data_IF_134800938978
#
_entry.id   IF_134800938978
#
_cell.length_a   1.000
_cell.length_b   1.000
_cell.length_c   1.000
_cell.angle_alpha   90.00
_cell.angle_beta   90.00
_cell.angle_gamma   90.00
#
_symmetry.space_group_name_H-M   'P 1'
#
loop_
_entity.id
_entity.type
_entity.pdbx_description
1 polymer ?
#
# COMPACT_ATOMS: atom_id res chain seq x y z
N UNK A 1 3.86 10.34 2.20
CA UNK A 1 3.11 9.09 3.06
C UNK A 1 3.11 7.75 2.67
N UNK A 2 2.46 6.33 3.14
CA UNK A 2 2.97 5.47 3.16
C UNK A 2 1.66 5.09 2.58
N UNK A 3 1.58 4.41 1.22
CA UNK A 3 0.43 3.81 0.48
C UNK A 3 0.30 2.70 1.34
N UNK A 4 -1.36 2.50 1.51
CA UNK A 4 -1.51 1.40 2.19
C UNK A 4 -1.61 0.06 1.20
N UNK A 5 -1.50 -1.17 0.57
CA UNK A 5 -1.12 -2.11 0.08
C UNK A 5 -1.81 -3.47 0.83
N UNK A 6 -2.29 -4.47 -0.30
CA UNK A 6 -2.68 -5.69 0.76
C UNK A 6 -1.25 -6.46 1.10
N UNK A 7 -0.85 -6.87 1.97
CA UNK A 7 0.24 -7.93 2.38
C UNK A 7 0.58 -8.79 1.46
N UNK A 8 0.08 -9.64 0.53
CA UNK A 8 0.17 -10.45 -0.24
C UNK A 8 0.39 -9.74 -1.82
N UNK A 9 0.32 -8.50 -2.13
CA UNK A 9 0.73 -7.97 -3.12
C UNK A 9 2.17 -8.58 -3.85
N UNK A 10 2.08 -9.03 -4.61
CA UNK A 10 4.08 -9.16 -5.76
C UNK A 10 4.10 -8.09 -5.69
N UNK A 11 3.78 -6.81 -5.49
CA UNK A 11 4.18 -5.59 -6.30
C UNK A 11 4.57 -5.08 -5.44
N UNK A 12 4.51 -5.25 -3.82
CA UNK A 12 5.37 -4.86 -2.68
C UNK A 12 7.32 -4.62 -3.03
N UNK A 13 7.39 -5.82 -3.03
CA UNK A 13 9.00 -5.68 -3.25
C UNK A 13 9.48 -4.96 -4.37
N UNK A 14 9.00 -4.82 -6.33
CA UNK A 14 9.40 -3.88 -6.57
C UNK A 14 8.90 -2.34 -6.34
N UNK A 15 8.17 -2.04 -5.58
CA UNK A 15 7.62 -0.89 -5.04
C UNK A 15 8.99 -0.29 -4.26
N UNK A 16 9.43 -1.08 -3.17
CA UNK A 16 10.51 -0.91 -2.10
C UNK A 16 11.80 -0.69 -2.77
N UNK A 17 12.24 -1.49 -3.90
CA UNK A 17 12.90 -0.91 -4.85
C UNK A 17 13.09 -0.23 -5.77
N UNK A 18 11.96 0.54 -6.41
CA UNK A 18 11.67 1.90 -6.39
C UNK A 18 11.57 3.15 -5.67
N UNK A 19 12.12 2.86 -4.31
CA UNK A 19 12.11 4.03 -3.49
C UNK A 19 10.81 4.30 -2.89
N UNK A 20 9.73 3.85 -3.17
CA UNK A 20 8.11 3.75 -3.27
C UNK A 20 7.76 3.22 -1.56
N UNK A 21 7.63 4.48 -0.78
CA UNK A 21 7.15 3.96 0.45
C UNK A 21 5.63 3.45 0.70
N UNK A 22 5.92 1.54 0.27
CA UNK A 22 4.43 0.96 0.67
C UNK A 22 4.14 0.71 1.92
N UNK A 23 2.71 0.15 2.81
CA UNK A 23 2.62 -0.27 3.80
C UNK A 23 1.91 -1.10 3.99
N UNK A 24 2.03 -2.01 4.64
CA UNK A 24 1.12 -3.56 4.77
C UNK A 24 0.15 -3.10 5.51
N UNK A 25 -1.27 -3.63 5.02
CA UNK A 25 -2.65 -3.61 5.80
C UNK A 25 -2.50 -3.96 7.19
N UNK A 26 -1.84 -4.97 7.71
CA UNK A 26 -1.49 -5.60 9.22
C UNK A 26 -0.71 -3.95 9.99
N UNK A 27 0.17 -3.31 9.43
CA UNK A 27 0.88 -2.11 10.07
C UNK A 27 -0.07 -0.96 10.01
N UNK A 28 -0.52 -0.44 9.12
CA UNK A 28 -1.73 0.43 8.93
C UNK A 28 -2.32 0.62 9.94
N UNK A 29 -3.00 -0.42 10.45
CA UNK A 29 -4.40 -0.30 11.11
C UNK A 29 -3.38 0.33 12.63
N UNK A 30 -2.78 0.13 13.13
CA UNK A 30 -2.19 0.27 14.51
C UNK A 30 -1.49 2.45 14.34
N UNK A 31 -1.86 2.98 13.18
CA UNK A 31 -1.47 4.30 13.39
C UNK A 31 -2.44 5.25 13.56
N UNK A 32 -3.98 4.86 13.58
CA UNK A 32 -4.58 5.64 13.70
C UNK A 32 -4.44 7.31 12.93
N UNK A 33 -4.52 6.89 11.59
CA UNK A 33 -4.48 7.69 10.23
C UNK A 33 -5.43 7.35 9.64
N UNK A 34 -6.25 8.92 9.12
CA UNK A 34 -7.44 8.54 9.03
C UNK A 34 -6.83 8.01 6.69
N UNK A 35 -7.19 6.80 6.52
CA UNK A 35 -6.63 6.37 5.28
C UNK A 35 -7.91 7.00 4.04
N UNK A 36 -6.95 7.20 2.73
CA UNK A 36 -7.57 8.28 1.31
C UNK A 36 -8.05 6.73 1.00
N UNK A 37 -9.63 6.68 0.54
CA UNK A 37 -9.60 5.71 -0.20
C UNK A 37 -9.77 6.26 -1.68
N UNK A 38 -8.88 5.28 -2.29
CA UNK A 38 -9.07 5.32 -3.63
C UNK A 38 -9.08 4.05 -4.19
N UNK A 39 -9.93 4.17 -5.74
CA UNK A 39 -10.50 2.33 -6.22
C UNK A 39 -9.58 2.68 -8.04
N UNK A 40 -8.38 2.00 -7.91
CA UNK A 40 -7.91 1.63 -9.13
C UNK A 40 -8.56 0.36 -9.92
N UNK A 41 -9.54 0.78 -11.24
CA UNK A 41 -10.10 -0.26 -11.80
C UNK A 41 -9.19 -0.31 -12.76
N UNK A 42 -8.13 -1.48 -12.97
CA UNK A 42 -7.42 -1.99 -13.76
C UNK A 42 -8.16 -3.14 -14.84
N UNK A 43 -8.50 -2.24 -16.17
CA UNK A 43 -8.72 -3.32 -17.02
C UNK A 43 -7.38 -4.16 -18.42
N UNK A 44 -6.68 -4.11 -17.87
CA UNK A 44 -5.67 -5.01 -18.45
C UNK A 44 -5.71 -6.25 -17.87
#
# INVERSE_FOLDING_TARGET
MPIRVPDELPAVNFLREENVFVMTTSRASGQEIRPLKVLILNLM
#
